data_IF_167222833515
#
_entry.id   IF_167222833515
#
_cell.length_a   1.000
_cell.length_b   1.000
_cell.length_c   1.000
_cell.angle_alpha   90.00
_cell.angle_beta   90.00
_cell.angle_gamma   90.00
#
_symmetry.space_group_name_H-M   'P 1'
#
loop_
_entity.id
_entity.type
_entity.pdbx_description
1 polymer ?
#
# COMPACT_ATOMS: atom_id res chain seq x y z
N UNK A 1 -32.47 -4.95 -13.87
CA UNK A 1 -31.42 -3.57 -13.59
C UNK A 1 -29.96 -4.24 -13.73
N UNK A 2 -29.39 -4.47 -14.37
CA UNK A 2 -28.38 -5.29 -14.89
C UNK A 2 -27.13 -4.40 -13.42
N UNK A 3 -26.28 -5.40 -12.80
CA UNK A 3 -25.26 -4.96 -11.74
C UNK A 3 -24.74 -4.48 -12.35
N UNK A 4 -23.68 -3.21 -12.26
CA UNK A 4 -22.54 -2.73 -12.41
C UNK A 4 -21.49 -3.81 -12.00
N UNK A 5 -21.01 -4.68 -12.48
CA UNK A 5 -19.44 -5.06 -11.61
C UNK A 5 -18.70 -3.97 -12.52
N UNK A 6 -18.35 -3.50 -11.66
CA UNK A 6 -16.65 -2.37 -11.77
C UNK A 6 -15.94 -3.78 -12.01
N UNK A 7 -14.98 -3.07 -13.18
CA UNK A 7 -13.94 -4.22 -13.45
C UNK A 7 -13.38 -4.59 -12.74
N UNK A 8 -13.38 -5.89 -12.69
CA UNK A 8 -12.85 -6.77 -11.37
C UNK A 8 -11.14 -6.38 -12.13
N UNK A 9 -10.44 -5.93 -11.14
CA UNK A 9 -9.25 -5.60 -11.42
C UNK A 9 -8.32 -7.21 -10.98
N UNK A 10 -7.22 -7.12 -12.29
CA UNK A 10 -6.49 -8.61 -12.53
C UNK A 10 -6.40 -8.92 -11.25
N UNK A 11 -6.35 -10.10 -11.23
CA UNK A 11 -6.56 -10.78 -9.63
C UNK A 11 -5.32 -10.45 -8.67
N UNK A 12 -6.43 -9.54 -7.47
CA UNK A 12 -5.38 -9.11 -6.26
C UNK A 12 -5.00 -10.14 -5.67
N UNK A 13 -3.87 -9.86 -5.74
CA UNK A 13 -2.40 -10.42 -5.51
C UNK A 13 -1.99 -9.64 -3.70
N UNK A 14 -1.41 -10.23 -2.73
CA UNK A 14 -1.31 -10.00 -1.43
C UNK A 14 0.32 -10.31 -0.77
N UNK A 15 0.59 -8.93 -0.62
CA UNK A 15 1.95 -9.21 0.33
C UNK A 15 2.06 -9.31 1.77
N UNK A 16 2.46 -10.31 2.60
CA UNK A 16 2.02 -10.10 3.95
C UNK A 16 3.31 -9.80 4.95
N UNK A 17 3.45 -9.90 6.15
CA UNK A 17 4.49 -9.95 6.82
C UNK A 17 5.51 -8.22 6.66
N UNK A 18 5.17 -7.33 6.02
CA UNK A 18 5.87 -6.17 5.91
C UNK A 18 6.21 -5.61 7.21
N UNK A 19 7.61 -5.88 7.63
CA UNK A 19 7.88 -4.79 8.50
C UNK A 19 8.62 -3.80 8.49
N UNK A 20 9.31 -3.62 7.44
CA UNK A 20 10.06 -2.35 6.75
C UNK A 20 9.56 -2.49 5.42
N UNK A 21 10.77 -0.68 5.56
CA UNK A 21 9.78 -0.06 3.59
C UNK A 21 10.31 -1.52 2.37
N UNK A 22 9.54 -1.75 2.18
CA UNK A 22 9.54 -2.70 0.85
C UNK A 22 9.09 -2.51 -0.86
N UNK A 23 9.70 -2.91 -1.41
CA UNK A 23 8.98 -2.30 -2.94
C UNK A 23 8.02 -3.79 -3.02
N UNK A 24 6.75 -3.61 -3.23
CA UNK A 24 6.05 -4.43 -3.22
C UNK A 24 5.53 -4.74 -4.72
N UNK A 25 5.82 -3.89 -5.92
CA UNK A 25 5.83 -3.94 -7.20
C UNK A 25 6.64 -3.10 -7.68
N UNK A 26 7.79 -3.18 -9.09
CA UNK A 26 8.45 -2.39 -9.29
C UNK A 26 7.58 -2.01 -11.10
N UNK A 27 6.62 -2.06 -11.17
CA UNK A 27 5.98 -1.83 -12.39
C UNK A 27 4.77 -0.96 -12.01
N UNK A 28 4.23 -0.41 -12.92
CA UNK A 28 2.78 0.08 -12.34
C UNK A 28 1.66 -0.45 -12.16
N UNK A 29 0.92 -0.27 -10.76
CA UNK A 29 -0.15 -0.84 -10.08
C UNK A 29 -0.75 -0.07 -9.32
N UNK A 30 -2.01 -1.18 -8.37
CA UNK A 30 -2.99 -0.36 -7.97
C UNK A 30 -2.93 -0.70 -6.35
N UNK A 31 -2.99 0.38 -5.41
CA UNK A 31 -3.05 -0.26 -4.08
C UNK A 31 -4.42 -0.41 -3.66
N UNK A 32 -5.25 -1.45 -2.96
CA UNK A 32 -6.53 -1.76 -2.47
C UNK A 32 -6.93 -1.18 -0.96
N UNK A 33 -6.17 -2.20 -0.22
CA UNK A 33 -6.36 -1.86 1.18
C UNK A 33 -4.35 -2.66 1.83
N UNK A 34 -4.61 -1.69 2.94
CA UNK A 34 -3.21 -2.01 4.14
C UNK A 34 -4.57 -2.37 5.12
N UNK A 35 -3.48 -3.69 5.54
CA UNK A 35 -3.94 -3.99 7.11
C UNK A 35 -2.57 -3.83 8.03
N UNK A 36 -2.92 -3.03 9.12
CA UNK A 36 -2.21 -2.81 10.12
C UNK A 36 -2.37 -3.90 11.44
N UNK A 37 -1.56 -4.64 11.55
CA UNK A 37 -1.60 -5.86 12.49
C UNK A 37 -1.07 -5.26 13.72
N UNK A 38 -0.26 -4.70 14.13
CA UNK A 38 0.25 -4.30 15.45
C UNK A 38 0.41 -2.87 15.35
N UNK A 39 0.42 -2.52 16.76
CA UNK A 39 0.50 -0.99 16.91
C UNK A 39 2.25 -0.27 16.35
N UNK A 40 1.48 0.67 15.83
CA UNK A 40 3.01 1.86 15.54
C UNK A 40 3.49 2.57 16.41
N UNK A 41 4.32 3.30 16.06
CA UNK A 41 5.27 4.26 16.90
C UNK A 41 5.32 5.73 16.01
N UNK A 42 5.34 5.45 14.87
CA UNK A 42 5.08 6.71 13.85
C UNK A 42 4.21 6.19 12.42
N UNK A 43 3.57 7.26 11.91
CA UNK A 43 2.90 6.96 11.20
C UNK A 43 3.86 5.97 9.67
N UNK A 44 3.32 5.36 9.41
CA UNK A 44 3.78 4.69 7.94
C UNK A 44 3.25 5.47 6.20
N UNK A 45 3.50 5.22 5.71
CA UNK A 45 2.97 5.85 4.08
C UNK A 45 3.54 4.74 2.70
N UNK A 46 2.74 4.89 1.71
CA UNK A 46 2.55 4.50 0.49
C UNK A 46 3.39 5.14 -0.53
N UNK A 47 4.34 5.21 -1.21
CA UNK A 47 4.94 5.75 -2.16
C UNK A 47 4.83 5.44 -3.76
N UNK A 48 4.81 6.16 -4.69
CA UNK A 48 4.43 5.84 -6.02
C UNK A 48 6.31 5.99 -6.30
N UNK A 49 6.68 4.62 -6.60
CA UNK A 49 8.27 4.23 -6.42
C UNK A 49 8.73 2.87 -6.50
N UNK A 50 9.81 2.51 -7.61
CA UNK A 50 10.46 1.40 -8.06
C UNK A 50 11.39 0.98 -6.56
N UNK A 51 11.93 2.26 -6.05
CA UNK A 51 12.97 1.72 -5.22
C UNK A 51 12.54 2.45 -3.51
N UNK A 52 13.14 1.78 -2.52
CA UNK A 52 12.91 2.27 -0.94
C UNK A 52 13.64 3.49 -1.25
N UNK A 53 14.84 3.82 -1.51
CA UNK A 53 15.68 5.30 -1.48
C UNK A 53 14.71 6.44 -2.32
N UNK A 54 14.93 7.50 -2.03
CA UNK A 54 14.14 9.07 -2.40
C UNK A 54 12.79 9.09 -2.53
N UNK A 55 12.34 8.08 -1.24
CA UNK A 55 10.99 8.68 -0.82
C UNK A 55 10.57 10.05 -0.68
N UNK A 56 9.80 10.91 -1.18
CA UNK A 56 9.51 12.11 -0.62
C UNK A 56 8.27 12.72 -0.32
N UNK A 57 7.76 13.40 0.25
CA UNK A 57 6.62 13.78 0.34
C UNK A 57 6.06 13.90 -1.42
N UNK A 58 6.52 14.24 -2.52
CA UNK A 58 6.04 14.73 -3.84
C UNK A 58 5.88 13.39 -4.74
N UNK A 59 6.20 12.03 -3.70
CA UNK A 59 5.91 10.53 -4.47
C UNK A 59 4.88 10.49 -3.88
N UNK A 60 4.57 10.49 -2.49
CA UNK A 60 3.53 10.06 -1.54
C UNK A 60 2.59 10.03 -1.98
N UNK A 61 1.54 8.89 -1.87
CA UNK A 61 0.29 9.02 -2.30
C UNK A 61 -0.93 7.97 -1.28
N UNK A 62 -0.23 7.90 -0.22
CA UNK A 62 -1.26 7.79 0.76
C UNK A 62 -0.61 7.44 2.51
N UNK A 63 -0.98 7.60 3.40
CA UNK A 63 -0.49 7.52 4.84
C UNK A 63 -1.16 7.04 5.39
N UNK A 64 -0.32 5.68 5.93
CA UNK A 64 -0.69 4.76 7.01
C UNK A 64 -0.76 5.13 8.49
N UNK A 65 -2.08 5.04 9.24
CA UNK A 65 -2.01 5.46 10.21
C UNK A 65 -1.02 4.42 11.29
N UNK A 66 -0.94 5.00 12.43
CA UNK A 66 0.13 4.00 13.44
C UNK A 66 -1.00 3.27 14.00
N UNK A 67 -2.00 3.09 13.83
CA UNK A 67 -2.91 2.61 14.89
C UNK A 67 -3.62 1.45 13.86
N UNK A 68 -4.07 -0.14 15.08
CA UNK A 68 -3.76 -1.48 14.29
C UNK A 68 -5.82 -1.20 13.48
N UNK A 69 -5.73 -1.64 12.68
CA UNK A 69 -7.06 -1.57 11.45
C UNK A 69 -7.10 -1.63 10.22
N UNK A 70 -8.19 -1.78 9.36
CA UNK A 70 -8.05 -1.95 8.16
C UNK A 70 -7.97 -0.86 7.45
N UNK A 71 -7.52 -0.17 6.64
CA UNK A 71 -7.40 0.86 5.67
C UNK A 71 -7.75 0.76 4.39
N UNK A 72 -8.29 0.93 3.55
CA UNK A 72 -9.17 0.80 2.12
C UNK A 72 -8.41 2.51 1.09
N UNK A 73 -7.50 2.11 0.54
CA UNK A 73 -6.83 2.76 -0.58
C UNK A 73 -7.74 3.01 -1.62
N UNK A 74 -8.98 2.22 -1.73
CA UNK A 74 -9.75 1.97 -3.32
C UNK A 74 -9.08 2.22 -4.62
N UNK A 75 -7.97 1.29 -4.74
CA UNK A 75 -7.63 1.45 -5.96
C UNK A 75 -6.50 2.77 -6.58
N UNK A 76 -5.64 3.64 -5.40
CA UNK A 76 -4.59 4.54 -5.67
C UNK A 76 -3.89 3.67 -7.41
N UNK A 77 -3.99 4.40 -8.24
CA UNK A 77 -2.88 4.32 -9.16
C UNK A 77 -1.79 4.89 -8.92
N UNK A 78 -0.62 3.78 -9.29
CA UNK A 78 0.73 4.50 -9.48
C UNK A 78 1.71 3.96 -10.88
N UNK A 79 2.39 5.08 -10.93
CA UNK A 79 2.71 4.78 -12.70
C UNK A 79 4.09 4.46 -12.36
N UNK A 80 5.24 4.64 -11.85
CA UNK A 80 6.68 3.70 -11.35
C UNK A 80 6.53 2.57 -10.63
N UNK A 81 5.72 2.69 -9.64
CA UNK A 81 6.08 1.35 -8.52
C UNK A 81 5.30 1.27 -7.26
N UNK A 82 5.16 1.17 -6.39
CA UNK A 82 4.44 0.68 -5.26
C UNK A 82 5.54 0.27 -4.42
N UNK A 83 5.80 1.20 -3.51
CA UNK A 83 6.66 1.22 -1.98
C UNK A 83 5.98 1.72 -0.96
N UNK A 84 6.28 0.47 -0.13
CA UNK A 84 5.23 0.75 0.96
C UNK A 84 6.41 0.68 2.29
N UNK A 85 5.85 1.86 3.03
CA UNK A 85 6.62 2.12 4.28
C UNK A 85 5.99 1.95 5.47
N UNK A 86 5.98 0.42 6.28
CA UNK A 86 5.25 0.40 7.53
C UNK A 86 5.46 1.27 8.87
N UNK A 87 4.08 1.64 9.47
CA UNK A 87 4.51 2.37 10.60
C UNK A 87 5.62 1.71 11.07
N UNK A 88 6.26 2.54 12.22
CA UNK A 88 7.29 2.33 13.30
C UNK A 88 7.06 1.29 13.36
N UNK A 89 8.05 0.18 13.87
CA UNK A 89 7.57 -1.28 14.87
C UNK A 89 6.06 -2.09 14.51
N UNK A 90 5.57 -1.52 13.67
CA UNK A 90 4.31 -2.01 13.34
C UNK A 90 4.58 -3.08 11.57
N UNK A 91 3.49 -4.26 11.82
CA UNK A 91 3.70 -5.18 10.99
C UNK A 91 2.52 -4.89 9.83
N UNK A 92 2.42 -4.81 8.86
CA UNK A 92 1.39 -4.57 7.36
C UNK A 92 1.48 -5.75 6.82
N UNK A 93 0.21 -5.90 6.29
CA UNK A 93 -0.12 -6.62 4.91
C UNK A 93 -0.77 -5.97 3.90
N UNK A 94 -0.59 -6.06 2.77
CA UNK A 94 -0.86 -4.73 1.67
C UNK A 94 -1.95 -5.95 0.06
N UNK A 95 -3.11 -5.76 -0.13
CA UNK A 95 -3.25 -6.21 -1.18
C UNK A 95 -3.27 -5.10 -2.13
N UNK A 96 -2.95 -5.24 -3.78
CA UNK A 96 -2.25 -5.06 -5.06
C UNK A 96 -2.75 -5.41 -6.40
N UNK A 97 -2.96 -4.88 -7.00
CA UNK A 97 -2.82 -5.64 -8.38
C UNK A 97 -1.56 -5.01 -9.25
#
# INVERSE_FOLDING_TARGET
MPQYFPPQPGGNTTTLDITAAAVIKNSPGRVYVVSVLSLGTAVGAIFDSASTSGNTVANQIGVIPEAVGTYYFYGIPTATGIVVTPPTTSTISVSWS
#
